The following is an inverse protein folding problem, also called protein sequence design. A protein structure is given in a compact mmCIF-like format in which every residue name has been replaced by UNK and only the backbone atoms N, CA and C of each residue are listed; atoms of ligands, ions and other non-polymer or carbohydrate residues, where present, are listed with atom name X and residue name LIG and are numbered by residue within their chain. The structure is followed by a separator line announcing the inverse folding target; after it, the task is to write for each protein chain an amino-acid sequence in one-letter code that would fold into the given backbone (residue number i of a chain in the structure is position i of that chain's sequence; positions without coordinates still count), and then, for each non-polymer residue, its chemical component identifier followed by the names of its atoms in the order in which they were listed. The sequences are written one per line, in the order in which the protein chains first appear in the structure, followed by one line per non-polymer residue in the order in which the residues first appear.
data_IF_425029295414
#
_entry.id   IF_425029295414
#
_cell.length_a   1.000
_cell.length_b   1.000
_cell.length_c   1.000
_cell.angle_alpha   90.00
_cell.angle_beta   90.00
_cell.angle_gamma   90.00
#
_symmetry.space_group_name_H-M   'P 1'
#
loop_
_entity.id
_entity.type
_entity.pdbx_description
1 polymer ?
#
# COMPACT_ATOMS: atom_id res chain seq x y z
N UNK A 1 44.98 52.20 -55.61
CA UNK A 1 45.00 51.24 -54.72
C UNK A 1 44.59 51.56 -53.39
N UNK A 2 43.49 50.80 -52.92
CA UNK A 2 42.47 51.47 -51.77
C UNK A 2 41.80 50.48 -50.73
N UNK A 3 42.74 50.43 -49.34
CA UNK A 3 42.98 49.48 -48.45
C UNK A 3 41.44 49.49 -47.65
N UNK A 4 40.66 48.80 -47.69
CA UNK A 4 39.63 48.13 -47.13
C UNK A 4 39.95 47.82 -45.68
N UNK A 5 39.68 48.92 -44.88
CA UNK A 5 40.11 47.72 -42.98
C UNK A 5 38.19 47.66 -42.95
N UNK A 6 38.33 46.24 -42.79
CA UNK A 6 36.98 46.09 -42.13
C UNK A 6 37.41 46.20 -40.28
N UNK A 7 36.19 46.43 -39.87
CA UNK A 7 35.80 46.87 -38.35
C UNK A 7 35.53 45.15 -37.90
N UNK A 8 36.38 44.33 -37.59
CA UNK A 8 35.16 43.12 -36.62
C UNK A 8 35.40 43.21 -35.49
N UNK A 9 33.42 43.81 -35.03
CA UNK A 9 32.86 44.27 -33.59
C UNK A 9 32.38 42.83 -32.77
N UNK A 10 33.08 42.95 -32.09
CA UNK A 10 32.93 41.57 -30.83
C UNK A 10 32.05 41.55 -30.05
N UNK A 11 31.03 41.53 -30.47
CA UNK A 11 29.37 41.41 -29.54
C UNK A 11 29.87 40.11 -28.35
N UNK A 12 30.41 40.85 -27.02
CA UNK A 12 30.49 40.07 -26.16
C UNK A 12 29.41 39.62 -25.64
N UNK A 13 27.75 38.95 -25.81
CA UNK A 13 27.01 38.37 -25.05
C UNK A 13 27.45 37.58 -23.89
N UNK A 14 27.19 38.68 -23.06
CA UNK A 14 27.23 37.90 -21.28
C UNK A 14 26.20 36.92 -21.24
N UNK A 15 25.86 36.28 -21.15
CA UNK A 15 25.28 34.98 -21.50
C UNK A 15 25.45 35.17 -19.18
N UNK A 16 24.23 35.68 -18.79
CA UNK A 16 24.22 35.46 -17.50
C UNK A 16 22.91 33.92 -17.31
N UNK A 17 23.79 33.42 -16.87
CA UNK A 17 23.61 31.93 -16.49
C UNK A 17 22.80 32.03 -15.77
N UNK A 18 21.27 31.83 -15.22
CA UNK A 18 20.87 31.71 -14.12
C UNK A 18 21.11 30.29 -13.67
N UNK A 19 22.15 30.28 -12.95
CA UNK A 19 22.67 29.42 -11.63
C UNK A 19 21.39 28.78 -11.31
N UNK A 20 20.53 27.98 -11.60
CA UNK A 20 19.64 27.06 -10.54
C UNK A 20 20.60 26.42 -9.48
N UNK A 21 20.15 27.24 -8.29
CA UNK A 21 20.94 26.38 -7.58
C UNK A 21 20.67 25.43 -7.00
N UNK A 22 22.08 24.31 -6.93
CA UNK A 22 22.03 22.95 -7.06
C UNK A 22 21.91 22.97 -5.36
N UNK A 23 21.20 22.42 -4.95
CA UNK A 23 21.00 22.11 -3.15
C UNK A 23 22.50 21.39 -2.94
N UNK A 24 23.25 21.65 -2.08
CA UNK A 24 24.47 20.82 -2.02
C UNK A 24 23.83 19.28 -0.85
N UNK A 25 22.74 19.26 -0.54
CA UNK A 25 22.41 18.00 -0.07
C UNK A 25 20.30 17.77 -0.39
N UNK A 26 20.01 16.56 0.11
CA UNK A 26 18.49 16.91 0.23
C UNK A 26 18.06 17.44 1.49
N UNK A 27 18.86 17.17 2.47
CA UNK A 27 18.51 18.36 3.88
C UNK A 27 18.24 19.41 3.44
N UNK A 28 19.50 20.44 2.95
CA UNK A 28 19.57 21.58 2.48
C UNK A 28 18.47 22.11 1.59
N UNK A 29 17.92 21.12 0.41
CA UNK A 29 16.41 21.27 -0.24
C UNK A 29 15.35 21.36 0.76
N UNK A 30 15.39 20.45 1.46
CA UNK A 30 14.10 20.38 2.93
C UNK A 30 14.12 21.97 4.00
N UNK A 31 15.59 22.11 3.89
CA UNK A 31 15.32 23.49 4.65
C UNK A 31 14.95 24.61 3.94
N UNK A 32 14.97 24.48 2.47
CA UNK A 32 14.46 25.49 1.76
C UNK A 32 12.70 25.94 1.80
N UNK A 33 12.26 24.83 2.27
CA UNK A 33 10.73 24.83 2.71
C UNK A 33 10.41 25.55 4.50
N UNK A 34 9.71 26.09 4.43
CA UNK A 34 9.05 26.73 5.23
C UNK A 34 8.95 25.49 6.86
N UNK A 35 7.85 25.01 6.66
CA UNK A 35 7.68 24.15 7.45
C UNK A 35 9.15 23.00 8.01
N UNK A 36 9.50 22.32 7.20
CA UNK A 36 10.95 21.94 7.32
C UNK A 36 11.93 22.40 8.05
N UNK A 37 11.95 23.43 7.52
CA UNK A 37 13.29 24.54 8.20
C UNK A 37 12.85 25.41 9.27
N UNK A 38 11.87 25.43 9.44
CA UNK A 38 11.27 25.37 10.94
C UNK A 38 11.38 24.26 11.95
N UNK A 39 11.22 23.16 11.52
CA UNK A 39 10.99 21.63 11.78
C UNK A 39 12.55 21.70 12.57
N UNK A 40 12.82 21.59 11.53
CA UNK A 40 14.45 21.33 11.96
C UNK A 40 15.44 22.55 13.06
N UNK A 41 15.12 23.89 12.63
CA UNK A 41 15.40 24.69 13.73
C UNK A 41 15.05 24.24 15.03
N UNK A 42 13.55 23.86 15.13
CA UNK A 42 13.17 23.81 16.64
C UNK A 42 13.58 21.86 17.54
N UNK A 43 13.62 21.51 16.52
CA UNK A 43 13.58 20.03 17.11
C UNK A 43 15.29 19.35 16.95
N UNK A 44 16.08 19.72 16.10
CA UNK A 44 17.64 19.28 15.62
C UNK A 44 18.26 18.85 17.15
N UNK A 45 18.73 19.50 17.73
CA UNK A 45 19.17 19.77 19.13
C UNK A 45 19.05 18.82 20.18
N UNK A 46 17.27 19.04 20.25
CA UNK A 46 16.43 17.78 20.79
C UNK A 46 16.81 16.45 20.41
N UNK A 47 16.61 16.56 19.09
CA UNK A 47 16.56 14.53 18.57
C UNK A 47 18.32 14.43 19.12
N UNK A 48 19.41 15.35 19.04
CA UNK A 48 20.68 14.84 19.01
C UNK A 48 20.79 14.46 20.49
N UNK A 49 20.38 15.35 21.40
CA UNK A 49 20.41 15.50 22.68
C UNK A 49 19.93 13.62 23.11
N UNK A 50 18.55 13.58 22.49
CA UNK A 50 17.84 12.18 22.73
C UNK A 50 18.67 11.33 21.83
N UNK A 51 19.30 11.08 20.98
CA UNK A 51 20.62 10.09 20.33
C UNK A 51 21.53 9.82 21.33
N UNK A 52 21.80 10.84 21.71
CA UNK A 52 23.05 10.59 23.06
C UNK A 52 22.82 10.29 24.09
N UNK A 53 21.82 10.53 24.51
CA UNK A 53 21.42 9.99 25.69
C UNK A 53 21.02 8.30 26.12
N UNK A 54 20.76 7.71 24.34
CA UNK A 54 20.42 6.55 24.12
C UNK A 54 21.49 5.90 23.58
N UNK A 55 22.88 6.65 23.61
CA UNK A 55 24.01 6.04 22.94
C UNK A 55 23.59 5.55 21.36
N UNK A 56 22.95 6.30 20.26
CA UNK A 56 22.70 6.64 19.52
C UNK A 56 23.56 7.49 18.65
N UNK A 57 24.16 7.27 17.45
CA UNK A 57 25.28 8.06 16.80
C UNK A 57 23.65 8.90 16.03
N UNK A 58 24.21 10.32 15.57
CA UNK A 58 23.40 11.56 15.17
C UNK A 58 24.36 12.14 13.81
N UNK A 59 23.54 12.17 12.64
CA UNK A 59 22.01 11.25 12.22
C UNK A 59 22.14 10.09 11.83
N UNK A 60 21.19 8.88 12.24
CA UNK A 60 21.47 7.76 12.25
C UNK A 60 21.41 7.65 10.31
N UNK A 61 22.06 6.81 10.07
CA UNK A 61 22.30 6.45 8.70
C UNK A 61 21.04 5.39 8.05
N UNK A 62 20.06 4.71 8.98
CA UNK A 62 19.33 3.82 8.28
C UNK A 62 17.93 3.97 9.32
N UNK A 63 17.02 4.44 8.67
CA UNK A 63 15.31 4.58 9.88
C UNK A 63 14.84 3.25 9.19
N UNK A 64 14.20 2.48 10.42
CA UNK A 64 12.97 1.86 10.05
C UNK A 64 11.53 1.98 10.56
N UNK A 65 10.37 2.32 10.37
CA UNK A 65 9.75 2.70 11.30
C UNK A 65 8.48 1.22 11.19
N UNK A 66 7.37 0.87 11.95
CA UNK A 66 6.56 0.41 12.33
C UNK A 66 5.38 0.66 13.00
N UNK A 67 4.13 0.59 12.59
CA UNK A 67 2.96 1.26 13.07
C UNK A 67 1.90 -0.03 13.62
N UNK A 68 1.25 0.18 14.80
CA UNK A 68 0.47 -1.17 15.04
C UNK A 68 -0.65 -0.68 15.32
N UNK A 69 -1.91 -1.10 14.38
CA UNK A 69 -3.20 -0.76 14.07
C UNK A 69 -4.16 -0.10 15.38
N UNK A 70 -3.91 -1.53 15.95
CA UNK A 70 -4.86 -1.37 17.20
C UNK A 70 -4.23 -0.69 18.18
N UNK A 71 -3.13 -1.00 18.37
CA UNK A 71 -2.42 -0.55 19.43
C UNK A 71 -1.79 1.19 19.92
N UNK A 72 -2.26 1.56 18.43
CA UNK A 72 -2.39 3.28 18.11
C UNK A 72 -0.55 3.45 18.68
N UNK A 73 0.19 2.81 18.29
CA UNK A 73 1.58 3.16 18.40
C UNK A 73 2.55 3.08 17.05
N UNK A 74 3.39 3.71 16.49
CA UNK A 74 4.33 3.76 15.82
C UNK A 74 5.88 3.75 16.36
N UNK A 75 6.04 2.45 16.12
CA UNK A 75 8.13 2.96 16.48
C UNK A 75 8.92 3.18 15.43
N UNK A 76 9.99 3.89 16.07
CA UNK A 76 11.26 4.01 14.83
C UNK A 76 12.50 3.64 15.38
N UNK A 77 12.99 2.82 14.30
CA UNK A 77 14.14 2.05 14.98
C UNK A 77 15.46 2.56 13.96
N UNK A 78 16.80 2.76 14.58
CA UNK A 78 17.40 3.36 13.80
C UNK A 78 18.75 2.01 13.92
N UNK A 79 19.65 2.27 13.15
CA UNK A 79 21.33 1.77 12.82
C UNK A 79 21.87 2.23 12.07
N UNK A 80 23.13 2.44 12.41
CA UNK A 80 24.58 3.46 11.36
C UNK A 80 24.81 2.29 10.17
N UNK A 81 25.09 1.01 9.78
CA UNK A 81 25.35 0.40 9.37
C UNK A 81 24.72 -1.00 9.06
N UNK A 82 24.53 -1.42 8.03
CA UNK A 82 23.67 -2.92 7.62
C UNK A 82 23.90 -3.94 8.26
N UNK A 83 25.07 -3.72 8.87
CA UNK A 83 25.76 -5.19 9.52
C UNK A 83 25.05 -4.61 11.12
N UNK A 84 24.70 -4.00 11.90
CA UNK A 84 24.11 -3.56 12.98
C UNK A 84 22.75 -4.16 13.35
N UNK A 85 22.18 -4.58 14.25
CA UNK A 85 20.75 -4.83 14.44
C UNK A 85 20.14 -3.25 14.93
N UNK A 86 19.15 -3.34 14.56
CA UNK A 86 18.05 -2.37 14.66
C UNK A 86 18.14 -1.64 16.40
N UNK A 87 18.51 -0.74 16.79
CA UNK A 87 17.97 -0.24 18.02
C UNK A 87 16.47 0.65 17.66
N UNK A 88 15.83 0.90 19.12
CA UNK A 88 14.50 1.47 19.45
C UNK A 88 15.00 2.67 19.62
N UNK A 89 14.47 3.95 18.77
CA UNK A 89 14.86 4.83 19.38
C UNK A 89 13.81 5.68 19.52
N UNK A 90 12.50 5.20 19.83
CA UNK A 90 11.46 6.54 20.04
C UNK A 90 9.87 5.99 19.71
N UNK A 91 8.96 5.52 20.48
CA UNK A 91 7.40 5.28 20.03
C UNK A 91 6.69 6.73 20.37
N UNK A 92 5.74 6.62 19.04
CA UNK A 92 5.39 7.76 18.91
C UNK A 92 3.64 6.94 19.32
N UNK A 93 2.60 7.93 19.53
CA UNK A 93 1.34 7.70 19.85
C UNK A 93 0.82 8.08 18.72
N UNK A 94 -0.18 7.36 17.75
CA UNK A 94 -0.81 7.10 16.92
C UNK A 94 -2.37 8.31 17.37
N UNK A 95 -2.48 9.32 16.89
CA UNK A 95 -3.59 9.91 17.14
C UNK A 95 -5.04 9.77 17.31
N UNK A 96 -5.48 9.14 15.93
CA UNK A 96 -6.99 8.65 15.54
C UNK A 96 -6.80 7.44 14.28
N UNK A 97 -7.26 6.21 14.30
CA UNK A 97 -7.65 5.51 13.36
C UNK A 97 -8.93 5.66 13.08
N UNK A 98 -8.86 5.07 11.55
CA UNK A 98 -10.18 4.81 10.64
C UNK A 98 -9.79 3.54 10.25
N UNK A 99 -11.40 2.69 9.93
CA UNK A 99 -11.04 1.29 9.88
C UNK A 99 -10.92 0.33 10.53
N UNK A 100 -11.14 -1.10 10.60
CA UNK A 100 -10.75 -2.15 11.12
C UNK A 100 -9.60 -2.95 11.12
N UNK A 101 -9.32 -3.86 11.61
CA UNK A 101 -8.16 -4.76 11.18
C UNK A 101 -8.49 -5.09 9.96
N UNK A 102 -7.38 -5.66 9.22
CA UNK A 102 -7.12 -5.85 8.21
C UNK A 102 -6.96 -4.79 6.67
N UNK A 103 -6.39 -5.42 5.49
CA UNK A 103 -5.90 -4.87 4.86
C UNK A 103 -6.57 -3.58 3.83
N UNK A 104 -6.27 -2.55 3.72
CA UNK A 104 -6.85 -1.88 2.50
C UNK A 104 -6.96 -2.41 1.26
N UNK A 105 -8.13 -2.19 0.17
CA UNK A 105 -8.71 -2.87 -0.81
C UNK A 105 -9.06 -2.17 -1.71
N UNK A 106 -9.89 -1.10 -1.29
CA UNK A 106 -10.51 0.06 -2.39
C UNK A 106 -10.31 1.35 -1.71
N UNK A 107 -10.29 2.40 -2.82
CA UNK A 107 -10.31 3.81 -2.59
C UNK A 107 -12.38 4.01 -1.21
N UNK A 108 -11.96 4.78 -0.39
CA UNK A 108 -13.66 4.91 0.13
C UNK A 108 -13.67 4.18 1.47
N UNK A 109 -12.81 2.95 1.47
CA UNK A 109 -13.22 2.00 2.27
C UNK A 109 -12.65 2.02 3.78
N UNK A 110 -12.26 3.63 3.95
CA UNK A 110 -11.44 4.35 5.34
C UNK A 110 -10.58 3.59 6.17
N UNK A 111 -9.56 2.36 5.76
CA UNK A 111 -8.69 1.79 6.08
C UNK A 111 -7.49 2.40 5.85
N UNK A 112 -6.81 2.05 7.24
CA UNK A 112 -5.38 2.55 7.00
C UNK A 112 -5.08 1.18 6.66
N UNK A 113 -4.03 0.89 5.68
CA UNK A 113 -3.59 0.05 5.29
C UNK A 113 -2.86 -0.94 5.85
N UNK A 114 -2.66 -2.31 5.95
CA UNK A 114 -1.73 -3.23 6.67
C UNK A 114 -0.64 -3.94 5.45
N UNK A 115 0.26 -4.25 5.99
CA UNK A 115 0.87 -4.73 5.09
C UNK A 115 2.81 -4.30 4.95
N UNK A 116 3.78 -4.14 3.97
CA UNK A 116 5.11 -3.83 3.98
C UNK A 116 4.96 -2.64 3.03
N UNK A 117 5.69 -1.18 3.69
CA UNK A 117 5.49 -0.03 2.75
C UNK A 117 7.01 0.34 2.83
N UNK A 118 7.05 1.42 2.18
CA UNK A 118 8.20 2.29 2.64
C UNK A 118 8.14 3.88 2.33
N UNK A 119 8.87 4.81 2.64
CA UNK A 119 8.29 6.13 2.03
C UNK A 119 8.98 6.38 0.97
N UNK A 120 7.86 7.08 0.18
CA UNK A 120 8.21 7.30 -1.20
C UNK A 120 8.07 8.63 -1.76
N UNK A 121 7.65 9.72 -0.15
CA UNK A 121 7.45 10.87 -1.07
C UNK A 121 7.82 11.94 0.53
N UNK A 122 8.18 12.94 0.19
CA UNK A 122 8.74 14.22 1.38
C UNK A 122 7.98 15.00 0.63
N UNK A 123 6.30 15.43 1.61
CA UNK A 123 5.70 16.86 0.91
C UNK A 123 5.45 17.75 1.95
N UNK A 124 6.51 18.46 1.73
CA UNK A 124 6.48 19.54 3.03
C UNK A 124 5.26 20.79 3.00
N UNK A 125 4.55 20.72 2.03
CA UNK A 125 3.30 21.42 1.58
C UNK A 125 1.77 21.11 1.75
N UNK A 126 1.93 19.71 2.95
CA UNK A 126 1.21 18.81 2.88
C UNK A 126 -0.50 20.15 3.81
N UNK A 127 -1.41 19.20 3.31
CA UNK A 127 -2.66 20.10 3.59
C UNK A 127 -2.80 19.77 5.18
N UNK A 128 -2.28 18.54 5.61
CA UNK A 128 -2.19 18.02 7.17
C UNK A 128 -0.62 18.64 7.60
N UNK A 129 -0.22 19.58 7.54
CA UNK A 129 1.32 20.13 8.08
C UNK A 129 2.22 19.64 7.16
N UNK A 130 2.99 18.44 7.79
CA UNK A 130 3.98 17.40 6.85
C UNK A 130 3.32 16.28 7.10
N UNK A 131 3.42 15.68 5.76
CA UNK A 131 4.22 14.34 5.41
C UNK A 131 4.96 13.42 4.69
N UNK A 132 4.49 11.86 5.19
CA UNK A 132 5.80 11.25 4.29
C UNK A 132 4.37 10.00 3.70
N UNK A 133 4.84 10.27 2.55
CA UNK A 133 4.13 9.36 1.65
C UNK A 133 4.46 7.66 1.32
N UNK A 134 3.09 6.85 1.54
CA UNK A 134 3.78 5.74 1.23
C UNK A 134 3.69 4.88 -0.15
N UNK A 135 4.13 3.99 -0.30
CA UNK A 135 4.16 3.48 -1.62
C UNK A 135 3.21 2.80 -1.84
N UNK A 136 1.69 2.94 -1.19
CA UNK A 136 0.15 2.45 -1.39
C UNK A 136 -0.08 2.96 -3.02
N UNK A 137 -0.49 1.49 -3.56
CA UNK A 137 -0.38 0.61 -3.18
C UNK A 137 0.65 -0.29 -3.58
N UNK A 138 1.02 -1.70 -2.98
CA UNK A 138 2.28 -2.09 -2.87
C UNK A 138 1.96 -3.11 -3.75
N UNK A 139 3.21 -3.82 -4.10
CA UNK A 139 3.13 -5.65 -5.40
C UNK A 139 1.59 -6.24 -4.30
N UNK A 140 1.60 -6.41 -3.76
CA UNK A 140 0.08 -7.22 -2.97
C UNK A 140 -0.89 -6.71 -3.20
N UNK A 141 -0.68 -5.26 -2.65
CA UNK A 141 -2.28 -4.22 -2.88
C UNK A 141 -2.87 -4.57 -4.16
N UNK A 142 -1.99 -4.35 -5.31
CA UNK A 142 -2.16 -4.15 -6.70
C UNK A 142 -2.92 -5.63 -6.71
N UNK A 143 -2.65 -6.48 -6.58
CA UNK A 143 -2.85 -7.97 -7.25
C UNK A 143 -4.06 -8.25 -5.84
N UNK A 144 -4.55 -7.70 -4.68
CA UNK A 144 -5.35 -8.33 -4.19
C UNK A 144 -6.53 -6.99 -4.04
N UNK A 145 -6.24 -6.24 -4.49
CA UNK A 145 -7.36 -4.70 -4.05
C UNK A 145 -7.82 -4.84 -5.58
N UNK A 146 -9.07 -3.26 -5.17
CA UNK A 146 -9.69 -3.03 -6.47
C UNK A 146 -8.66 -2.76 -7.59
N UNK A 147 -9.71 -3.72 -8.56
CA UNK A 147 -8.53 -3.13 -9.73
C UNK A 147 -8.68 -1.79 -10.89
N UNK A 148 -9.64 -1.48 -10.30
CA UNK A 148 -10.14 0.27 -10.93
C UNK A 148 -9.28 0.95 -10.01
N UNK A 149 -9.76 0.95 -8.82
CA UNK A 149 -9.66 2.16 -7.58
C UNK A 149 -9.11 1.17 -6.59
N UNK A 150 -7.70 0.42 -6.34
CA UNK A 150 -7.38 0.42 -5.29
C UNK A 150 -7.48 1.69 -4.20
N UNK A 151 -7.48 2.67 -4.26
CA UNK A 151 -6.99 3.89 -3.64
C UNK A 151 -5.78 3.96 -3.77
N UNK A 152 -5.16 5.79 -3.08
CA UNK A 152 -4.04 5.81 -3.00
C UNK A 152 -3.97 7.04 -2.32
N UNK A 153 -2.47 7.87 -1.98
CA UNK A 153 -2.28 9.09 -0.91
C UNK A 153 -2.40 8.95 0.14
N UNK A 154 -1.81 7.79 0.55
CA UNK A 154 -1.75 6.55 2.19
C UNK A 154 0.03 7.91 2.82
N UNK A 155 -0.53 8.37 3.92
CA UNK A 155 0.48 9.61 4.75
C UNK A 155 0.71 9.41 5.79
N UNK A 156 1.83 9.09 6.59
CA UNK A 156 1.90 9.51 8.20
C UNK A 156 2.61 11.46 8.07
N UNK A 157 1.06 11.64 8.76
CA UNK A 157 0.75 13.26 8.70
C UNK A 157 1.15 13.76 9.91
N UNK A 158 0.87 15.23 10.45
CA UNK A 158 0.47 15.32 10.76
C UNK A 158 -1.39 16.57 11.23
N UNK A 159 -2.02 16.70 12.03
CA UNK A 159 -3.08 17.04 12.13
C UNK A 159 -4.21 16.64 12.91
N UNK A 160 -3.75 15.33 13.35
CA UNK A 160 -4.84 14.50 14.01
C UNK A 160 -5.95 13.64 14.07
N UNK A 161 -6.33 14.02 12.58
CA UNK A 161 -7.52 13.60 11.56
C UNK A 161 -7.03 12.34 10.48
N UNK A 162 -7.81 11.26 10.32
CA UNK A 162 -7.96 10.44 9.46
C UNK A 162 -9.14 9.99 8.73
N UNK A 163 -8.72 9.16 7.16
CA UNK A 163 -9.59 8.69 6.73
C UNK A 163 -8.81 7.40 5.82
N UNK A 164 -7.89 7.08 6.38
CA UNK A 164 -7.21 6.09 5.87
C UNK A 164 -5.64 6.38 5.91
N UNK A 165 -5.20 7.42 6.64
CA UNK A 165 -4.09 7.47 6.80
C UNK A 165 -3.57 7.06 8.39
N UNK A 166 -2.11 7.62 8.70
CA UNK A 166 -1.62 7.37 9.65
C UNK A 166 -1.13 8.86 10.01
N UNK A 167 -2.54 9.94 11.26
CA UNK A 167 -2.15 10.86 12.01
C UNK A 167 -0.78 10.62 13.13
N UNK A 168 -0.74 11.38 12.92
CA UNK A 168 0.60 12.08 14.40
C UNK A 168 0.12 13.55 14.55
N UNK A 169 0.68 13.72 16.11
CA UNK A 169 0.42 14.91 16.20
C UNK A 169 1.59 15.93 15.25
N UNK A 170 1.61 17.37 15.16
CA UNK A 170 2.47 18.12 14.44
C UNK A 170 3.59 18.23 15.50
N UNK A 171 3.81 18.07 16.73
CA UNK A 171 5.53 17.69 16.92
C UNK A 171 6.05 16.47 16.83
N UNK A 172 4.81 15.44 16.24
CA UNK A 172 5.78 14.21 16.08
C UNK A 172 5.95 13.97 14.84
N UNK A 173 5.16 14.43 14.21
CA UNK A 173 5.63 14.48 12.40
C UNK A 173 6.83 15.29 12.23
N UNK A 174 6.89 16.56 12.82
CA UNK A 174 8.60 17.64 12.86
C UNK A 174 9.59 16.89 12.86
N UNK A 175 9.31 15.49 14.16
CA UNK A 175 10.73 14.75 14.45
C UNK A 175 10.77 13.38 13.40
N UNK A 176 9.62 12.82 13.36
CA UNK A 176 9.56 11.39 11.82
C UNK A 176 10.54 11.98 10.45
N UNK A 177 9.79 13.58 10.43
CA UNK A 177 10.17 14.13 9.03
C UNK A 177 11.69 14.50 8.88
N UNK A 178 11.93 14.79 9.98
CA UNK A 178 13.81 15.54 10.23
C UNK A 178 14.45 13.60 10.22
N UNK A 179 13.70 12.90 10.91
CA UNK A 179 14.86 12.17 10.77
C UNK A 179 14.81 10.91 9.55
N UNK A 180 13.61 11.14 8.77
CA UNK A 180 13.87 10.46 7.75
C UNK A 180 14.31 11.15 6.43
N UNK A 181 14.16 12.55 6.69
CA UNK A 181 15.38 13.74 5.73
C UNK A 181 16.78 13.04 5.78
N UNK A 182 17.30 12.86 7.15
CA UNK A 182 18.62 12.10 7.49
C UNK A 182 18.46 11.15 7.14
N UNK A 183 17.89 10.45 7.08
CA UNK A 183 18.15 8.79 6.59
C UNK A 183 18.54 8.95 5.01
N UNK A 184 17.39 10.03 4.82
CA UNK A 184 17.71 9.99 2.92
C UNK A 184 18.84 10.75 2.67
N UNK A 185 18.85 11.53 3.30
CA UNK A 185 20.13 12.82 2.85
C UNK A 185 21.47 11.47 3.24
N UNK A 186 21.66 10.49 3.55
CA UNK A 186 22.80 9.56 4.16
C UNK A 186 22.97 8.17 3.60
N UNK A 187 21.60 8.15 2.19
CA UNK A 187 21.77 7.45 1.36
C UNK A 187 21.20 6.40 1.10
N UNK A 188 19.55 6.23 2.36
CA UNK A 188 18.80 5.24 2.49
C UNK A 188 17.34 5.73 1.32
N UNK A 189 17.51 5.71 0.36
CA UNK A 189 16.05 5.91 -0.61
C UNK A 189 15.14 5.56 -0.56
N UNK A 190 15.23 4.26 -0.11
CA UNK A 190 13.52 3.10 0.48
C UNK A 190 13.98 3.31 1.80
N UNK A 191 13.19 3.67 2.70
CA UNK A 191 12.49 4.41 4.25
C UNK A 191 11.80 3.10 4.64
N UNK A 192 12.17 1.72 5.08
CA UNK A 192 10.71 0.98 5.31
C UNK A 192 9.52 0.93 6.09
N UNK A 193 9.09 0.64 5.89
CA UNK A 193 7.05 1.04 6.71
C UNK A 193 6.72 -0.07 6.93
N UNK A 194 6.58 -0.52 8.33
CA UNK A 194 5.57 -1.80 8.15
C UNK A 194 4.56 -1.20 9.05
N UNK A 195 3.24 -1.67 7.99
CA UNK A 195 2.24 -1.42 9.29
C UNK A 195 1.40 -3.00 9.89
N UNK A 196 1.18 -3.54 10.70
CA UNK A 196 0.46 -4.16 11.47
C UNK A 196 -0.79 -4.60 12.00
N UNK A 197 -1.23 -5.22 12.16
CA UNK A 197 -3.08 -5.21 12.64
C UNK A 197 -2.62 -5.06 14.67
N UNK A 198 -1.68 -5.51 14.84
CA UNK A 198 -1.69 -5.21 16.18
C UNK A 198 -0.21 -5.55 16.64
N UNK A 199 -0.01 -5.34 17.94
CA UNK A 199 1.33 -5.60 18.42
C UNK A 199 1.17 -7.11 19.14
N UNK A 200 1.85 -8.07 18.08
CA UNK A 200 2.17 -9.53 18.38
C UNK A 200 2.72 -10.08 19.56
N UNK A 201 3.21 -9.62 20.59
CA UNK A 201 3.84 -9.93 21.83
C UNK A 201 2.29 -9.05 23.14
N UNK A 202 1.64 -8.52 22.81
CA UNK A 202 0.63 -7.91 23.56
C UNK A 202 -0.44 -8.99 23.69
N UNK A 203 -1.10 -9.54 24.87
CA UNK A 203 -2.11 -10.38 25.16
C UNK A 203 -3.31 -9.86 24.84
N UNK A 204 -3.46 -8.80 24.93
CA UNK A 204 -4.68 -7.84 24.87
C UNK A 204 -5.01 -8.02 23.16
N UNK A 205 -4.21 -7.64 22.68
CA UNK A 205 -3.95 -7.32 21.26
C UNK A 205 -4.03 -8.69 20.69
N UNK A 206 -3.53 -9.27 20.70
CA UNK A 206 -3.62 -10.88 19.94
C UNK A 206 -5.28 -11.20 20.46
N UNK A 207 -5.59 -11.31 21.67
CA UNK A 207 -6.92 -11.91 21.83
C UNK A 207 -8.26 -11.20 21.09
N UNK A 208 -8.25 -9.98 20.97
CA UNK A 208 -8.83 -9.29 20.06
C UNK A 208 -8.76 -9.84 18.67
N UNK A 209 -7.41 -9.86 17.92
CA UNK A 209 -7.34 -10.33 16.38
C UNK A 209 -8.04 -11.38 16.39
N UNK A 210 -7.53 -12.57 17.13
CA UNK A 210 -7.81 -14.17 17.17
C UNK A 210 -9.50 -13.80 17.67
N UNK A 211 -10.42 -13.26 18.44
CA UNK A 211 -11.65 -12.94 18.02
C UNK A 211 -12.15 -12.65 16.36
N UNK A 212 -11.87 -11.27 16.01
CA UNK A 212 -11.79 -11.24 15.07
C UNK A 212 -11.82 -12.38 13.61
N UNK A 213 -10.66 -12.79 13.71
CA UNK A 213 -10.20 -14.25 13.02
C UNK A 213 -10.74 -15.08 13.12
N UNK A 214 -11.81 -15.70 13.92
CA UNK A 214 -12.53 -16.73 14.21
C UNK A 214 -13.80 -16.96 12.75
N UNK A 215 -13.83 -15.35 12.29
CA UNK A 215 -15.00 -15.46 11.37
C UNK A 215 -14.74 -15.34 10.18
N UNK A 216 -13.13 -14.59 10.56
CA UNK A 216 -12.35 -13.99 9.19
C UNK A 216 -11.24 -15.06 9.16
N UNK A 217 -11.28 -16.37 8.06
CA UNK A 217 -10.31 -17.03 7.47
C UNK A 217 -9.23 -15.89 6.89
N UNK A 218 -9.80 -15.21 5.87
CA UNK A 218 -8.70 -14.19 5.32
C UNK A 218 -8.23 -13.30 5.89
N UNK A 219 -8.83 -12.72 6.89
CA UNK A 219 -7.95 -11.80 8.05
C UNK A 219 -6.95 -12.65 8.38
N UNK A 220 -7.48 -13.96 8.91
CA UNK A 220 -6.50 -14.42 9.66
C UNK A 220 -5.23 -14.96 8.67
N UNK A 221 -4.77 -15.74 8.11
CA UNK A 221 -4.18 -15.84 6.89
C UNK A 221 -3.15 -14.79 6.31
N UNK A 222 -3.86 -13.20 6.39
CA UNK A 222 -2.82 -12.56 6.31
C UNK A 222 -2.32 -11.83 7.52
N UNK A 223 -3.15 -12.01 8.58
CA UNK A 223 -2.34 -11.71 10.47
C UNK A 223 -0.83 -12.63 10.59
N UNK A 224 -1.09 -13.51 9.67
CA UNK A 224 -0.40 -14.58 10.36
C UNK A 224 0.88 -14.49 9.17
N UNK A 225 1.00 -13.84 7.80
CA UNK A 225 2.50 -13.39 7.12
C UNK A 225 2.71 -12.75 7.59
N UNK A 226 2.28 -11.27 8.00
CA UNK A 226 2.56 -10.20 8.82
C UNK A 226 3.51 -10.18 10.05
N UNK A 227 2.34 -11.68 10.91
CA UNK A 227 3.17 -12.23 12.40
C UNK A 227 4.69 -12.97 12.24
N UNK A 228 4.61 -13.11 11.23
CA UNK A 228 6.00 -13.97 10.78
C UNK A 228 7.21 -13.52 10.58
N UNK A 229 7.30 -11.88 9.76
CA UNK A 229 8.19 -11.02 9.74
C UNK A 229 8.67 -10.19 10.58
N UNK A 230 6.78 -9.88 11.79
CA UNK A 230 7.32 -9.54 12.95
C UNK A 230 7.91 -9.98 13.87
N UNK A 231 8.08 -11.31 14.03
CA UNK A 231 8.63 -12.30 14.88
C UNK A 231 10.18 -12.23 14.43
N UNK A 232 10.37 -12.15 13.32
CA UNK A 232 11.97 -13.01 12.90
C UNK A 232 12.78 -10.88 12.91
N UNK A 233 11.69 -10.01 13.15
CA UNK A 233 12.34 -8.80 13.72
C UNK A 233 12.59 -8.45 14.90
N UNK A 234 11.34 -9.14 16.12
CA UNK A 234 11.68 -9.19 17.31
C UNK A 234 13.13 -10.02 17.76
N UNK A 235 13.53 -11.07 17.05
CA UNK A 235 14.16 -12.02 17.15
C UNK A 235 15.58 -11.66 16.88
N UNK A 236 15.72 -11.06 15.22
CA UNK A 236 17.04 -10.59 15.13
C UNK A 236 17.17 -9.06 14.99
N UNK A 237 16.51 -8.71 15.36
CA UNK A 237 16.37 -6.66 14.80
C UNK A 237 16.93 -6.71 13.48
N UNK A 238 16.65 -7.24 12.59
CA UNK A 238 17.42 -7.17 11.13
C UNK A 238 15.91 -7.04 10.22
N UNK A 239 15.85 -6.69 9.10
CA UNK A 239 14.67 -6.82 8.15
C UNK A 239 14.74 -8.15 7.41
N UNK A 240 14.08 -9.25 7.13
CA UNK A 240 14.01 -9.77 5.63
C UNK A 240 14.15 -9.27 4.51
N UNK A 241 14.28 -9.85 3.62
CA UNK A 241 13.95 -9.87 2.25
C UNK A 241 12.68 -10.28 2.11
N UNK A 242 11.58 -9.13 2.17
CA UNK A 242 10.11 -9.36 1.52
C UNK A 242 9.50 -9.47 0.59
N UNK A 243 9.13 -10.00 -0.43
CA UNK A 243 8.55 -10.37 -2.05
C UNK A 243 7.01 -10.57 -1.99
N UNK A 244 6.60 -9.85 -2.73
CA UNK A 244 4.80 -10.39 -3.09
C UNK A 244 5.18 -11.55 -4.09
N UNK A 245 4.15 -13.01 -3.87
CA UNK A 245 4.04 -14.03 -5.19
C UNK A 245 2.67 -13.82 -6.27
N UNK A 246 2.64 -14.39 -6.84
CA UNK A 246 1.60 -14.60 -8.22
C UNK A 246 -0.15 -14.57 -7.73
N UNK A 247 0.17 -14.56 -6.68
CA UNK A 247 -0.97 -14.88 -5.65
C UNK A 247 -1.45 -13.19 -4.60
N UNK A 248 -0.51 -12.49 -4.39
CA UNK A 248 -0.52 -11.43 -3.81
C UNK A 248 0.17 -11.37 -2.11
N UNK A 249 0.58 -13.10 -2.19
CA UNK A 249 0.98 -13.34 -0.81
C UNK A 249 2.40 -12.54 -0.68
N UNK A 250 2.63 -12.67 0.60
CA UNK A 250 3.95 -11.79 1.16
C UNK A 250 4.41 -13.07 1.46
N UNK A 251 5.74 -13.42 0.98
CA UNK A 251 6.89 -14.16 0.77
C UNK A 251 7.96 -13.58 1.54
N UNK A 252 8.91 -13.92 2.84
CA UNK A 252 10.10 -13.55 3.13
C UNK A 252 11.15 -14.52 3.36
N UNK A 253 12.02 -13.99 2.98
CA UNK A 253 13.77 -14.72 3.85
C UNK A 253 14.03 -14.64 4.55
N UNK A 254 13.17 -15.64 5.36
CA UNK A 254 13.93 -15.81 7.16
C UNK A 254 13.64 -16.89 7.26
N UNK A 255 13.71 -17.60 8.13
CA UNK A 255 14.07 -18.95 8.86
C UNK A 255 13.18 -19.74 8.48
N UNK A 256 13.48 -20.88 7.78
CA UNK A 256 12.23 -21.82 7.35
C UNK A 256 11.76 -22.33 8.59
N UNK A 257 10.90 -22.16 9.12
CA UNK A 257 9.29 -21.95 9.65
C UNK A 257 8.78 -22.78 8.44
N UNK A 258 8.78 -23.83 7.82
CA UNK A 258 7.73 -24.19 7.15
C UNK A 258 6.65 -23.89 7.83
N UNK A 259 5.68 -23.26 7.34
CA UNK A 259 4.22 -22.80 7.59
C UNK A 259 3.57 -23.77 6.70
N UNK A 260 3.84 -25.45 6.68
CA UNK A 260 3.39 -26.42 5.73
C UNK A 260 2.20 -25.75 6.35
N UNK A 261 0.91 -25.38 5.21
CA UNK A 261 -0.43 -25.28 5.09
C UNK A 261 -0.69 -26.75 4.19
N UNK A 262 -0.86 -27.57 5.16
CA UNK A 262 -1.53 -29.10 5.22
C UNK A 262 -2.42 -28.51 4.05
N UNK A 263 -2.61 -29.05 2.64
CA UNK A 263 -3.98 -28.91 2.15
C UNK A 263 -4.74 -29.77 3.16
N UNK A 264 -5.40 -28.86 3.02
CA UNK A 264 -7.12 -29.12 3.83
C UNK A 264 -7.54 -30.11 2.87
N UNK A 265 -7.28 -31.53 2.41
CA UNK A 265 -8.25 -31.92 1.61
C UNK A 265 -9.88 -31.91 1.99
N UNK A 266 -10.63 -30.85 1.20
CA UNK A 266 -11.87 -30.94 0.70
C UNK A 266 -12.50 -32.24 -0.09
N UNK A 267 -13.49 -32.66 0.44
CA UNK A 267 -14.09 -33.63 -0.17
C UNK A 267 -15.00 -33.04 -1.58
N UNK A 268 -13.78 -33.53 -2.50
CA UNK A 268 -13.95 -33.79 -3.93
C UNK A 268 -15.62 -33.67 -4.62
N UNK A 269 -16.23 -32.62 -4.60
CA UNK A 269 -17.56 -32.23 -5.29
C UNK A 269 -17.44 -32.32 -6.93
N UNK A 270 -17.92 -32.65 -7.41
CA UNK A 270 -18.00 -33.08 -9.07
C UNK A 270 -17.94 -31.10 -9.68
N UNK A 271 -16.51 -30.85 -10.25
CA UNK A 271 -16.80 -29.43 -10.53
C UNK A 271 -18.09 -28.92 -11.26
N UNK A 272 -18.65 -27.56 -10.82
CA UNK A 272 -19.59 -26.91 -11.59
C UNK A 272 -18.86 -26.35 -12.67
N UNK A 273 -19.98 -26.89 -14.37
CA UNK A 273 -19.08 -26.24 -15.13
C UNK A 273 -19.35 -24.83 -15.34
N UNK A 274 -18.81 -23.91 -15.17
CA UNK A 274 -18.69 -22.48 -15.62
C UNK A 274 -18.37 -22.28 -17.15
N UNK A 275 -19.77 -21.14 -17.84
CA UNK A 275 -19.24 -20.99 -19.41
C UNK A 275 -17.61 -19.94 -19.41
N UNK A 276 -17.08 -20.92 -20.32
CA UNK A 276 -15.74 -20.02 -20.33
C UNK A 276 -15.64 -20.14 -22.07
N UNK A 277 -15.05 -19.02 -22.39
CA UNK A 277 -14.84 -19.17 -23.92
C UNK A 277 -13.58 -18.36 -24.32
N UNK A 278 -12.86 -19.63 -25.25
CA UNK A 278 -11.80 -19.79 -26.17
C UNK A 278 -11.27 -17.98 -26.45
N UNK A 279 -10.51 -17.50 -25.58
CA UNK A 279 -9.81 -16.14 -26.36
C UNK A 279 -8.65 -15.96 -26.19
N UNK A 280 -7.68 -15.82 -27.17
CA UNK A 280 -6.90 -16.16 -27.63
C UNK A 280 -5.88 -14.89 -27.57
N UNK A 281 -6.60 -13.52 -27.40
CA UNK A 281 -5.54 -12.50 -27.52
C UNK A 281 -6.74 -11.35 -26.29
N UNK A 282 -5.57 -11.37 -25.49
CA UNK A 282 -5.85 -9.92 -24.26
C UNK A 282 -5.34 -8.93 -24.42
N UNK A 283 -6.06 -7.77 -24.55
CA UNK A 283 -5.18 -6.17 -24.69
C UNK A 283 -4.39 -5.93 -23.06
N UNK A 284 -3.47 -5.91 -23.46
CA UNK A 284 -2.54 -5.28 -22.10
C UNK A 284 -2.54 -3.68 -21.98
N UNK A 285 -3.03 -2.63 -23.18
CA UNK A 285 -3.11 -1.89 -23.30
C UNK A 285 -4.26 -1.45 -24.08
N UNK A 286 -5.12 -0.52 -23.77
CA UNK A 286 -6.39 0.00 -24.13
C UNK A 286 -6.55 1.38 -24.26
N UNK A 287 -7.47 2.03 -25.56
CA UNK A 287 -7.34 3.09 -25.45
C UNK A 287 -8.79 3.82 -24.17
N UNK A 288 -9.76 2.84 -24.19
CA UNK A 288 -10.85 2.90 -23.96
C UNK A 288 -10.67 1.98 -22.81
N UNK A 289 -11.17 1.86 -21.58
CA UNK A 289 -12.01 0.91 -20.66
C UNK A 289 -13.35 0.37 -20.73
N UNK A 290 -13.47 -1.08 -20.63
CA UNK A 290 -14.59 -1.50 -20.69
C UNK A 290 -15.58 -0.60 -19.66
N UNK A 291 -16.83 -0.84 -19.75
CA UNK A 291 -17.48 0.35 -19.24
C UNK A 291 -19.13 -0.39 -19.14
N UNK A 292 -19.31 -0.72 -17.56
CA UNK A 292 -20.51 -1.33 -17.35
C UNK A 292 -21.81 -0.73 -17.86
N UNK A 293 -23.11 -1.21 -18.61
CA UNK A 293 -24.00 0.36 -19.06
C UNK A 293 -24.34 0.88 -17.74
N UNK A 294 -24.31 2.18 -17.95
CA UNK A 294 -24.77 2.82 -17.23
C UNK A 294 -24.15 3.53 -16.42
N UNK A 295 -22.42 3.41 -16.53
CA UNK A 295 -21.34 3.68 -16.02
C UNK A 295 -20.78 3.47 -14.72
N UNK A 296 -20.08 3.61 -14.07
CA UNK A 296 -19.35 3.14 -12.70
C UNK A 296 -20.21 3.76 -11.80
N UNK A 297 -21.30 4.55 -11.47
CA UNK A 297 -22.19 4.63 -10.35
C UNK A 297 -23.19 3.65 -10.35
N UNK A 298 -23.98 3.08 -11.44
CA UNK A 298 -24.81 1.77 -11.51
C UNK A 298 -24.26 0.20 -11.61
N UNK A 299 -22.52 0.17 -11.81
CA UNK A 299 -21.68 -1.06 -11.19
C UNK A 299 -21.52 -1.05 -10.18
N UNK A 300 -21.46 -0.20 -9.67
CA UNK A 300 -20.87 0.34 -8.03
C UNK A 300 -22.55 -0.09 -7.49
N UNK A 301 -23.69 -0.21 -7.57
CA UNK A 301 -25.11 -0.60 -6.96
C UNK A 301 -25.22 -1.62 -7.65
N UNK A 302 -24.54 -2.11 -8.52
CA UNK A 302 -24.75 -3.81 -9.20
C UNK A 302 -23.72 -4.66 -7.86
N UNK A 303 -22.64 -3.94 -7.49
CA UNK A 303 -21.79 -4.70 -6.85
C UNK A 303 -22.76 -5.00 -5.75
N UNK A 304 -22.70 -3.85 -4.85
CA UNK A 304 -23.78 -3.83 -3.33
C UNK A 304 -24.76 -4.82 -3.87
N UNK A 305 -25.45 -4.89 -4.60
CA UNK A 305 -26.86 -5.78 -4.62
C UNK A 305 -26.46 -6.58 -4.44
N UNK A 306 -25.47 -6.88 -5.64
CA UNK A 306 -24.94 -8.52 -5.78
C UNK A 306 -24.11 -8.96 -4.13
N UNK A 307 -23.24 -8.71 -3.80
CA UNK A 307 -23.03 -8.56 -2.18
C UNK A 307 -23.95 -8.91 -1.11
N UNK A 308 -25.35 -7.75 -1.16
CA UNK A 308 -25.88 -7.83 -0.27
C UNK A 308 -26.98 -9.53 -0.26
N UNK A 309 -27.14 -9.89 -1.55
CA UNK A 309 -28.04 -10.80 -2.18
C UNK A 309 -26.87 -12.31 -1.66
N UNK A 310 -25.94 -12.32 -1.66
CA UNK A 310 -24.41 -13.16 -1.70
C UNK A 310 -24.63 -13.27 0.32
N UNK A 311 -25.30 -12.61 0.84
CA UNK A 311 -24.76 -12.84 2.05
C UNK A 311 -25.50 -13.87 3.06
N UNK A 312 -26.76 -14.78 2.43
CA UNK A 312 -27.38 -15.91 3.00
C UNK A 312 -26.70 -16.83 2.51
N UNK A 313 -25.72 -17.51 1.37
CA UNK A 313 -25.04 -18.29 0.90
C UNK A 313 -23.45 -18.00 1.48
N UNK A 314 -23.43 -17.40 2.53
CA UNK A 314 -21.78 -17.62 3.24
C UNK A 314 -21.67 -18.76 3.74
N UNK A 315 -20.97 -19.11 4.26
CA UNK A 315 -20.68 -19.79 5.69
C UNK A 315 -21.75 -19.99 6.77
N UNK A 316 -22.17 -21.01 7.57
CA UNK A 316 -22.47 -20.50 8.50
C UNK A 316 -21.31 -19.77 10.23
N UNK A 317 -21.93 -18.85 10.45
CA UNK A 317 -21.43 -18.00 11.66
C UNK A 317 -20.91 -16.88 10.43
N UNK A 318 -20.68 -16.73 9.51
CA UNK A 318 -20.05 -15.83 8.67
C UNK A 318 -20.92 -14.62 7.93
N UNK A 319 -20.82 -13.61 8.54
CA UNK A 319 -21.70 -11.98 7.85
C UNK A 319 -21.55 -11.64 7.25
N UNK A 320 -19.85 -11.38 6.76
CA UNK A 320 -19.42 -10.42 5.68
C UNK A 320 -17.83 -11.39 5.07
N UNK A 321 -17.90 -11.27 3.64
CA UNK A 321 -16.71 -11.53 2.97
C UNK A 321 -15.89 -10.67 1.82
N UNK A 322 -15.18 -10.58 1.87
CA UNK A 322 -14.33 -9.85 0.48
C UNK A 322 -14.12 -10.75 -0.38
N UNK A 323 -14.30 -10.73 -1.32
CA UNK A 323 -14.18 -11.69 -2.56
C UNK A 323 -13.30 -11.26 -3.79
N UNK A 324 -12.40 -11.89 -4.35
CA UNK A 324 -11.80 -11.34 -5.64
C UNK A 324 -11.89 -11.73 -6.61
N UNK A 325 -12.36 -11.35 -8.11
CA UNK A 325 -12.58 -12.09 -8.96
C UNK A 325 -12.47 -11.70 -10.18
N UNK A 326 -11.99 -12.70 -11.17
CA UNK A 326 -10.94 -12.26 -12.24
C UNK A 326 -11.96 -12.63 -13.24
N UNK A 327 -12.04 -12.03 -14.30
CA UNK A 327 -13.19 -11.92 -15.60
C UNK A 327 -12.61 -11.61 -17.26
N UNK A 328 -13.26 -11.40 -18.27
CA UNK A 328 -12.77 -11.01 -19.02
C UNK A 328 -13.89 -10.33 -19.56
N UNK A 329 -13.39 -9.16 -20.18
CA UNK A 329 -15.17 -8.53 -20.89
C UNK A 329 -14.69 -8.71 -22.83
N UNK A 330 -15.06 -9.53 -22.95
CA UNK A 330 -15.03 -9.95 -24.43
C UNK A 330 -15.09 -8.90 -25.57
N UNK A 331 -14.81 -8.72 -26.33
CA UNK A 331 -15.17 -8.01 -27.54
C UNK A 331 -16.41 -7.57 -28.25
N UNK A 332 -16.93 -8.57 -28.21
CA UNK A 332 -18.77 -8.22 -27.50
C UNK A 332 -19.77 -7.84 -26.54
N UNK A 333 -18.23 -7.44 -25.44
CA UNK A 333 -18.96 -7.63 -24.36
C UNK A 333 -19.33 -7.86 -23.47
N UNK A 334 -19.24 -9.56 -23.67
CA UNK A 334 -19.91 -10.40 -22.74
C UNK A 334 -18.72 -10.53 -21.58
N UNK A 335 -19.08 -10.56 -20.45
CA UNK A 335 -18.07 -11.01 -18.94
C UNK A 335 -18.35 -12.31 -19.54
N UNK A 336 -16.71 -12.78 -19.28
CA UNK A 336 -16.73 -14.23 -19.09
C UNK A 336 -15.73 -14.83 -18.49
N UNK A 337 -15.58 -16.25 -18.60
CA UNK A 337 -14.11 -16.70 -17.93
C UNK A 337 -13.36 -16.58 -16.65
N UNK A 338 -15.32 -16.38 -15.61
CA UNK A 338 -14.47 -15.79 -14.33
C UNK A 338 -13.97 -16.49 -13.42
N UNK A 339 -13.20 -15.92 -12.50
CA UNK A 339 -12.50 -16.90 -11.93
C UNK A 339 -12.12 -16.31 -10.26
N UNK A 340 -12.46 -17.16 -9.54
CA UNK A 340 -12.46 -16.56 -8.09
C UNK A 340 -10.97 -16.60 -7.89
N UNK A 341 -10.24 -15.65 -6.98
CA UNK A 341 -8.73 -15.39 -6.86
C UNK A 341 -8.71 -15.62 -5.31
N UNK A 342 -9.08 -14.83 -4.74
CA UNK A 342 -9.43 -15.03 -3.51
C UNK A 342 -10.93 -14.79 -3.04
N UNK A 343 -11.35 -16.07 -2.23
CA UNK A 343 -13.17 -16.49 -2.11
C UNK A 343 -12.96 -17.07 -0.51
N UNK A 344 -14.14 -17.74 -0.89
CA UNK A 344 -14.96 -17.57 0.68
C UNK A 344 -14.67 -19.37 1.12
N UNK A 345 -15.58 -19.94 0.22
CA UNK A 345 -15.24 -21.73 -0.05
C UNK A 345 -15.72 -21.92 -1.58
N UNK A 346 -15.12 -23.08 -1.85
CA UNK A 346 -15.54 -23.63 -3.09
C UNK A 346 -17.47 -23.62 -3.47
N UNK A 347 -18.09 -23.95 -2.76
CA UNK A 347 -19.86 -23.84 -2.51
C UNK A 347 -20.31 -22.57 -2.78
N UNK A 348 -19.67 -21.31 -2.36
CA UNK A 348 -19.65 -20.07 -2.41
C UNK A 348 -19.39 -19.21 -3.45
N UNK A 349 -18.14 -20.03 -3.15
CA UNK A 349 -17.33 -19.18 -5.27
C UNK A 349 -18.11 -19.50 -6.52
N UNK A 350 -18.23 -20.77 -6.46
CA UNK A 350 -19.59 -21.77 -7.16
C UNK A 350 -20.54 -20.69 -7.80
N UNK A 351 -21.27 -19.83 -6.68
CA UNK A 351 -22.62 -19.47 -6.59
C UNK A 351 -22.05 -18.04 -6.90
N UNK A 352 -20.99 -17.48 -6.34
CA UNK A 352 -20.81 -15.80 -7.11
C UNK A 352 -20.71 -16.23 -8.24
N UNK A 353 -19.92 -16.98 -8.80
CA UNK A 353 -19.48 -17.08 -10.38
C UNK A 353 -20.94 -17.40 -10.91
N UNK A 354 -21.67 -18.76 -10.76
CA UNK A 354 -23.03 -18.09 -11.17
C UNK A 354 -24.31 -17.33 -11.33
N UNK A 355 -23.61 -16.28 -10.56
CA UNK A 355 -24.77 -14.70 -10.57
C UNK A 355 -23.93 -13.69 -11.18
N UNK A 356 -22.46 -13.88 -11.66
CA UNK A 356 -21.33 -12.72 -12.00
C UNK A 356 -21.63 -13.40 -13.63
N UNK A 357 -22.30 -14.55 -14.03
CA UNK A 357 -22.26 -14.79 -15.34
C UNK A 357 -23.57 -14.55 -16.04
N UNK A 358 -24.90 -14.12 -15.14
CA UNK A 358 -25.44 -13.15 -15.51
C UNK A 358 -25.42 -11.65 -15.62
N UNK A 359 -24.56 -11.09 -15.49
CA UNK A 359 -24.18 -10.33 -15.58
C UNK A 359 -24.22 -8.98 -17.12
N UNK A 360 -25.16 -8.18 -17.13
CA UNK A 360 -25.36 -7.99 -18.40
C UNK A 360 -23.96 -7.47 -19.05
N UNK A 361 -23.97 -7.28 -20.66
CA UNK A 361 -23.22 -7.24 -21.60
C UNK A 361 -22.41 -5.73 -21.06
N UNK A 362 -21.24 -5.38 -21.18
CA UNK A 362 -20.88 -4.31 -21.26
C UNK A 362 -19.98 -3.15 -22.37
N UNK A 363 -20.19 -2.14 -22.43
CA UNK A 363 -19.27 -1.74 -23.60
C UNK A 363 -17.45 -1.81 -23.60
N UNK A 364 -17.18 -3.26 -24.36
CA UNK A 364 -16.02 -3.49 -24.62
C UNK A 364 -15.35 -2.69 -24.78
N UNK A 365 -14.02 -3.04 -24.00
CA UNK A 365 -12.64 -2.25 -24.16
C UNK A 365 -12.34 -1.83 -25.77
N UNK A 366 -11.34 -0.59 -26.13
CA UNK A 366 -11.04 -0.16 -27.49
C UNK A 366 -9.55 -0.22 -27.49
N UNK A 367 -8.91 -0.52 -28.48
CA UNK A 367 -7.63 -0.65 -28.80
C UNK A 367 -7.87 0.57 -30.26
N UNK A 368 -6.91 1.79 -30.54
CA UNK A 368 -7.56 2.74 -31.92
C UNK A 368 -8.88 2.40 -32.39
N UNK A 369 -10.13 2.28 -31.53
CA UNK A 369 -11.31 2.30 -32.02
C UNK A 369 -11.60 0.71 -32.24
N UNK A 370 -10.87 -0.17 -32.38
CA UNK A 370 -11.33 -1.27 -32.52
C UNK A 370 -11.48 -2.02 -30.92
N UNK A 371 -12.93 -3.05 -31.30
CA UNK A 371 -13.11 -3.64 -29.68
C UNK A 371 -11.89 -4.85 -29.59
N UNK A 372 -11.62 -5.01 -27.81
CA UNK A 372 -10.46 -5.60 -27.90
C UNK A 372 -11.53 -6.48 -25.98
N UNK A 373 -10.81 -8.00 -26.30
CA UNK A 373 -10.82 -8.46 -24.96
C UNK A 373 -9.90 -8.18 -24.19
N UNK A 374 -10.42 -7.60 -22.96
CA UNK A 374 -9.83 -6.99 -21.56
C UNK A 374 -10.09 -7.94 -20.17
N UNK A 375 -9.30 -8.41 -19.35
CA UNK A 375 -8.91 -8.68 -18.26
C UNK A 375 -9.74 -7.78 -17.43
N UNK A 376 -10.16 -8.33 -16.42
CA UNK A 376 -11.27 -6.95 -15.70
C UNK A 376 -10.53 -8.10 -13.85
N UNK A 377 -10.28 -7.46 -13.16
CA UNK A 377 -10.53 -8.17 -11.55
C UNK A 377 -11.11 -6.97 -10.54
N UNK A 378 -12.12 -7.54 -9.84
CA UNK A 378 -13.21 -6.56 -9.14
C UNK A 378 -13.00 -7.53 -7.82
N UNK A 379 -13.35 -6.59 -6.99
CA UNK A 379 -13.75 -6.91 -5.37
C UNK A 379 -14.92 -7.05 -5.37
N UNK A 380 -15.57 -7.71 -4.21
CA UNK A 380 -16.77 -7.87 -3.98
C UNK A 380 -17.11 -7.77 -2.13
N UNK A 381 -18.03 -6.97 -2.05
CA UNK A 381 -18.24 -6.54 -0.75
C UNK A 381 -19.50 -7.30 -0.44
N UNK A 382 -19.19 -8.52 0.56
CA UNK A 382 -20.37 -9.17 0.41
C UNK A 382 -20.98 -9.04 2.24
N UNK A 383 -21.86 -8.20 2.53
CA UNK A 383 -22.21 -7.53 3.99
C UNK A 383 -23.74 -7.51 3.77
#
# INVERSE_FOLDING_TARGET
MKSLFALIVFVCVTLTGFSQGTFASFIDYQKGFSRPGDALKRKEDTLQKQFSAKGLSWPAKYLYIRSFKYDGELEVWVRNSRKEAFKLFKTYKVCALAGTLGPKRMQGDYQVPEGFYYINEFNPNSSYYLSLGLNYPNPSDKILSDSLNPGGDIYIHGSCVTVGCIPVTDKQIDELYILAAYAKNNGQDYIPVHIYPIRYNNKKSVAYLANLAKTDGQLKLFAEQLEAVYDHFEITHQLPIIMTNNNGDYVYDGLSKKVVVAPVEKPKRAPVQHRTRNITELAEVVTQWPEFPGGGKTFLKYLETTGKALVASLPEGRKKANVVVEFIIDVDGTPTNFKVLNGVDEEFDDELITVLEQMPPWQPATLNDKPVAKKMKQSFVIE
#
